data_IF_151007270246
#
_entry.id   IF_151007270246
#
_cell.length_a   1.000
_cell.length_b   1.000
_cell.length_c   1.000
_cell.angle_alpha   90.00
_cell.angle_beta   90.00
_cell.angle_gamma   90.00
#
_symmetry.space_group_name_H-M   'P 1'
#
loop_
_entity.id
_entity.type
_entity.pdbx_description
1 polymer ?
#
# COMPACT_ATOMS: atom_id res chain seq x y z
N UNK A 1 -11.24 22.97 6.82
CA UNK A 1 -10.57 22.26 7.90
C UNK A 1 -9.57 21.19 7.72
N UNK A 2 -9.40 20.67 8.96
CA UNK A 2 -7.72 19.98 8.70
C UNK A 2 -7.76 19.06 9.54
N UNK A 3 -6.84 17.98 9.54
CA UNK A 3 -6.61 17.32 10.78
C UNK A 3 -5.30 17.00 10.38
N UNK A 4 -4.25 16.84 11.76
CA UNK A 4 -3.04 16.75 11.89
C UNK A 4 -3.07 15.02 12.36
N UNK A 5 -2.31 14.31 11.76
CA UNK A 5 -2.07 12.87 12.35
C UNK A 5 -0.56 12.85 12.86
N UNK A 6 -0.81 12.59 14.46
CA UNK A 6 0.90 12.39 14.85
C UNK A 6 1.25 10.85 14.40
N UNK A 7 2.57 10.48 14.47
CA UNK A 7 3.68 9.23 14.57
C UNK A 7 2.69 8.37 15.64
N UNK A 8 2.68 9.04 16.46
CA UNK A 8 1.82 7.97 17.84
C UNK A 8 0.63 7.45 17.58
N UNK A 9 -0.05 8.12 17.01
CA UNK A 9 -1.76 8.25 16.42
C UNK A 9 -1.75 6.72 15.20
N UNK A 10 -0.57 6.58 14.74
CA UNK A 10 -0.86 5.62 13.54
C UNK A 10 -1.16 3.98 14.73
N UNK A 11 -2.33 3.24 13.68
CA UNK A 11 -2.35 1.90 14.13
C UNK A 11 -1.48 1.01 13.08
N UNK A 12 -1.14 0.27 13.71
CA UNK A 12 -0.05 -1.18 13.13
C UNK A 12 -0.58 -2.29 12.87
N UNK A 13 -1.27 -2.75 11.57
CA UNK A 13 -1.69 -4.18 10.87
C UNK A 13 -0.61 -4.75 10.57
N UNK A 14 -0.62 -5.86 11.26
CA UNK A 14 0.08 -7.61 11.03
C UNK A 14 -0.88 -7.92 9.37
N UNK A 15 -0.33 -7.79 8.67
CA UNK A 15 -0.94 -8.61 7.21
C UNK A 15 -0.38 -9.87 7.15
N UNK A 16 0.44 -10.31 7.59
CA UNK A 16 1.29 -11.19 7.30
C UNK A 16 2.88 -11.38 8.44
N UNK A 17 3.55 -12.18 7.95
CA UNK A 17 4.72 -12.64 8.83
C UNK A 17 5.52 -11.76 8.26
N UNK A 18 5.33 -11.23 6.87
CA UNK A 18 6.39 -10.59 6.14
C UNK A 18 5.53 -9.30 5.77
N UNK A 19 4.58 -8.71 5.84
CA UNK A 19 4.10 -7.71 5.96
C UNK A 19 3.21 -6.98 7.08
N UNK A 20 3.25 -5.58 7.19
CA UNK A 20 2.99 -4.65 7.85
C UNK A 20 2.40 -3.27 7.45
N UNK A 21 1.43 -2.91 8.02
CA UNK A 21 0.73 -1.15 7.66
C UNK A 21 0.86 -0.64 8.61
N UNK A 22 1.20 0.71 8.88
CA UNK A 22 1.15 1.71 9.74
C UNK A 22 0.00 2.24 9.38
N UNK A 23 -1.12 2.27 9.64
CA UNK A 23 -2.28 2.97 9.31
C UNK A 23 -2.61 4.60 9.86
N UNK A 24 -2.26 5.86 9.19
CA UNK A 24 -2.31 6.46 9.60
C UNK A 24 -3.04 7.68 8.93
N UNK A 25 -3.93 7.67 7.88
CA UNK A 25 -5.25 8.41 7.68
C UNK A 25 -6.08 7.36 7.19
N UNK A 26 -7.16 6.42 7.43
CA UNK A 26 -8.08 6.08 7.67
C UNK A 26 -9.44 6.41 7.15
N UNK A 27 -10.66 5.01 6.59
CA UNK A 27 -11.65 5.45 6.23
C UNK A 27 -12.70 6.23 7.34
N UNK A 28 -12.32 5.91 8.90
CA UNK A 28 -12.69 6.82 9.70
C UNK A 28 -12.62 7.95 10.06
N UNK A 29 -11.90 8.37 9.46
CA UNK A 29 -11.40 9.93 9.17
C UNK A 29 -12.40 10.70 8.06
N UNK A 30 -12.01 10.04 7.04
CA UNK A 30 -12.71 10.25 5.48
C UNK A 30 -12.57 8.82 4.44
N UNK A 31 -13.74 8.78 3.71
CA UNK A 31 -14.12 7.51 2.95
C UNK A 31 -13.40 8.19 1.36
N UNK A 32 -12.64 9.05 1.72
CA UNK A 32 -12.59 9.67 0.05
C UNK A 32 -10.59 9.03 -0.26
N UNK A 33 -10.28 8.86 0.89
CA UNK A 33 -8.71 8.77 0.49
C UNK A 33 -8.23 7.70 2.37
N UNK A 34 -6.97 7.15 1.80
CA UNK A 34 -6.22 6.61 3.17
C UNK A 34 -5.12 6.69 2.62
N UNK A 35 -4.41 6.51 3.35
CA UNK A 35 -2.67 6.47 3.48
C UNK A 35 -2.07 5.71 4.57
N UNK A 36 -1.52 4.77 4.35
CA UNK A 36 -0.42 3.76 5.00
C UNK A 36 1.05 3.85 4.79
N UNK A 37 2.03 3.31 5.79
CA UNK A 37 3.29 3.44 5.38
C UNK A 37 3.22 2.02 5.32
N UNK A 38 3.81 1.36 4.43
CA UNK A 38 3.53 -0.33 4.32
C UNK A 38 5.13 -0.74 4.30
N UNK A 39 4.96 -2.16 4.61
CA UNK A 39 6.47 -2.99 5.04
C UNK A 39 6.50 -4.22 4.76
N UNK A 40 7.12 -4.58 3.18
CA UNK A 40 7.42 -5.81 3.48
C UNK A 40 8.87 -6.41 3.20
N UNK A 41 8.75 -7.53 3.71
CA UNK A 41 9.93 -8.48 3.80
C UNK A 41 10.06 -9.88 3.38
N UNK A 42 9.83 -10.17 1.78
CA UNK A 42 9.71 -11.06 1.00
C UNK A 42 8.85 -11.91 0.43
N UNK A 43 7.65 -11.92 0.69
CA UNK A 43 6.84 -12.76 -0.56
C UNK A 43 5.00 -12.14 -0.26
N UNK A 44 4.69 -11.96 -1.08
CA UNK A 44 2.61 -11.22 -0.69
C UNK A 44 2.16 -12.18 -2.15
N UNK A 45 1.24 -12.94 -1.78
CA UNK A 45 0.61 -13.33 -2.50
C UNK A 45 -0.52 -12.68 -3.44
N UNK A 46 -0.86 -13.55 -4.20
CA UNK A 46 -1.80 -12.59 -5.70
C UNK A 46 -2.78 -12.16 -4.82
N UNK A 47 -2.94 -10.92 -4.82
CA UNK A 47 -4.53 -10.16 -4.50
C UNK A 47 -4.94 -9.22 -5.63
N UNK A 48 -6.51 -9.47 -5.83
CA UNK A 48 -7.34 -8.50 -6.38
C UNK A 48 -7.47 -7.15 -5.78
N UNK A 49 -6.98 -6.11 -6.29
CA UNK A 49 -7.12 -4.83 -5.46
C UNK A 49 -8.67 -4.35 -5.71
N UNK A 50 -8.86 -3.84 -5.37
CA UNK A 50 -10.34 -3.21 -4.87
C UNK A 50 -10.29 -1.40 -5.10
N UNK A 51 -9.58 -1.01 -5.10
CA UNK A 51 -9.62 0.42 -5.18
C UNK A 51 -8.58 1.19 -5.98
N UNK A 52 -8.58 2.16 -6.48
CA UNK A 52 -7.36 2.61 -6.92
C UNK A 52 -5.52 2.72 -5.60
N UNK A 53 -4.51 2.62 -6.45
CA UNK A 53 -3.59 2.53 -4.81
C UNK A 53 -2.44 3.34 -6.08
N UNK A 54 -1.63 3.84 -4.82
CA UNK A 54 -0.22 4.72 -5.21
C UNK A 54 1.01 4.40 -3.89
N UNK A 55 2.00 3.17 -4.83
CA UNK A 55 2.96 2.91 -3.86
C UNK A 55 4.29 4.70 -4.55
N UNK A 56 4.48 4.80 -3.25
CA UNK A 56 6.11 5.83 -3.07
C UNK A 56 6.80 5.08 -2.69
N UNK A 57 7.83 4.31 -3.12
CA UNK A 57 9.18 3.95 -2.47
C UNK A 57 9.81 4.69 -1.85
N UNK A 58 9.89 4.50 -0.38
CA UNK A 58 10.55 5.43 0.52
C UNK A 58 11.96 4.27 0.22
N UNK A 59 12.13 2.91 0.42
CA UNK A 59 13.34 2.32 0.24
C UNK A 59 12.92 0.93 -0.20
N UNK A 60 13.44 -0.14 -1.62
CA UNK A 60 12.49 -1.26 -2.14
C UNK A 60 13.88 -1.76 -2.81
N UNK A 61 13.61 -2.43 -3.12
CA UNK A 61 14.12 -3.92 -3.90
C UNK A 61 13.68 -4.57 -4.01
N UNK A 62 12.01 -4.98 -5.40
CA UNK A 62 10.92 -5.70 -5.08
C UNK A 62 10.72 -5.86 -6.51
N UNK A 63 10.27 -6.87 -7.27
CA UNK A 63 9.31 -6.99 -8.11
C UNK A 63 7.95 -7.22 -7.92
N UNK A 64 7.02 -6.70 -8.57
CA UNK A 64 6.01 -7.15 -8.94
C UNK A 64 5.46 -7.52 -9.75
N UNK A 65 4.35 -8.84 -9.28
CA UNK A 65 3.47 -9.50 -10.66
C UNK A 65 2.45 -8.24 -11.04
N UNK A 66 2.31 -7.83 -12.07
CA UNK A 66 0.58 -6.80 -12.22
C UNK A 66 0.01 -7.54 -13.89
N UNK A 67 -0.79 -8.60 -13.42
CA UNK A 67 -1.68 -8.81 -14.36
C UNK A 67 -1.20 -9.82 -14.96
N UNK A 68 -0.05 -10.49 -14.31
CA UNK A 68 1.32 -11.57 -14.95
C UNK A 68 2.21 -10.50 -15.73
N UNK A 69 2.23 -9.38 -15.55
CA UNK A 69 4.09 -8.50 -16.08
C UNK A 69 4.48 -8.65 -14.87
N UNK A 70 5.85 -8.78 -15.10
CA UNK A 70 6.60 -8.51 -13.51
C UNK A 70 7.52 -6.52 -13.90
N UNK A 71 6.95 -6.11 -12.48
CA UNK A 71 7.76 -5.03 -13.11
C UNK A 71 8.50 -4.73 -11.64
N UNK A 72 9.86 -4.55 -11.59
CA UNK A 72 10.90 -3.62 -10.82
C UNK A 72 10.74 -2.76 -10.31
N UNK A 73 10.92 -2.76 -9.16
CA UNK A 73 10.50 -0.97 -8.14
C UNK A 73 12.08 -0.60 -7.08
N UNK A 74 12.33 0.15 -7.72
CA UNK A 74 13.47 0.75 -7.08
C UNK A 74 13.38 1.82 -5.79
N UNK A 75 13.92 2.59 -4.53
CA UNK A 75 13.78 3.55 -3.64
C UNK A 75 13.57 4.63 -4.94
N UNK A 76 12.83 5.47 -4.28
CA UNK A 76 12.34 6.38 -5.48
C UNK A 76 10.82 6.60 -5.74
N UNK A 77 10.73 5.36 -6.62
CA UNK A 77 10.17 4.98 -7.75
C UNK A 77 8.34 4.92 -7.49
N UNK A 78 7.68 5.33 -8.05
CA UNK A 78 6.65 5.43 -7.95
C UNK A 78 5.51 4.33 -8.45
N UNK A 79 4.78 3.81 -8.02
CA UNK A 79 3.88 2.86 -8.59
C UNK A 79 2.31 2.99 -8.74
N UNK A 80 1.89 2.98 -9.79
CA UNK A 80 0.22 3.43 -10.08
C UNK A 80 -0.23 1.91 -10.49
N UNK A 81 -1.57 1.55 -9.38
CA UNK A 81 -2.11 0.39 -9.78
C UNK A 81 -3.87 0.80 -9.97
N UNK A 82 -4.41 0.82 -10.82
CA UNK A 82 -5.79 0.81 -11.32
C UNK A 82 -6.20 -0.50 -9.85
N UNK A 83 -7.80 -0.18 -10.28
CA UNK A 83 -8.42 -1.05 -9.32
C UNK A 83 -9.08 -2.76 -10.84
N UNK A 84 -9.05 -3.49 -9.85
CA UNK A 84 -9.56 -4.48 -10.63
C UNK A 84 -8.19 -5.21 -10.74
N UNK A 85 -6.91 -4.74 -10.64
CA UNK A 85 -5.88 -5.68 -11.25
C UNK A 85 -5.74 -6.73 -9.66
N UNK A 86 -5.27 -7.70 -10.76
CA UNK A 86 -4.47 -8.75 -9.62
C UNK A 86 -2.84 -8.85 -9.68
N UNK A 87 -2.39 -8.84 -8.35
CA UNK A 87 -1.39 -8.48 -8.20
C UNK A 87 -0.27 -8.76 -6.93
N UNK A 88 0.96 -9.08 -7.26
CA UNK A 88 1.68 -9.32 -6.10
C UNK A 88 3.00 -9.22 -5.71
N UNK A 89 3.77 -9.16 -4.95
CA UNK A 89 5.12 -8.82 -4.94
C UNK A 89 6.27 -9.53 -4.17
N UNK A 90 7.28 -9.70 -4.65
CA UNK A 90 8.25 -10.54 -4.00
C UNK A 90 9.55 -9.65 -3.87
N UNK A 91 10.06 -9.48 -2.75
CA UNK A 91 11.67 -8.36 -2.32
C UNK A 91 11.33 -7.82 -0.80
N UNK A 92 11.71 -6.61 -1.15
CA UNK A 92 12.00 -5.67 -0.11
C UNK A 92 11.47 -4.59 0.02
N UNK A 93 10.49 -3.79 0.90
CA UNK A 93 10.07 -2.57 0.29
C UNK A 93 9.47 -1.81 1.76
N UNK A 94 9.64 -0.46 1.55
CA UNK A 94 9.26 0.50 2.83
C UNK A 94 8.47 1.59 2.08
N UNK A 95 6.93 1.78 2.06
CA UNK A 95 6.33 2.77 0.83
C UNK A 95 5.40 3.43 1.36
N UNK A 96 5.56 4.79 1.18
CA UNK A 96 3.34 5.26 1.62
C UNK A 96 2.65 5.12 0.43
N UNK A 97 1.44 4.29 0.86
CA UNK A 97 0.30 3.88 0.37
C UNK A 97 -0.58 4.77 -0.25
N UNK A 98 -0.98 5.13 -0.96
CA UNK A 98 -2.32 5.40 -1.14
C UNK A 98 -3.24 5.08 -1.38
N UNK A 99 -5.02 5.28 -0.95
CA UNK A 99 -5.70 4.30 -1.70
C UNK A 99 -6.60 5.20 -1.98
N UNK A 100 -7.69 5.12 -3.06
CA UNK A 100 -8.42 6.14 -3.11
C UNK A 100 -10.15 4.83 -4.37
N UNK A 101 -10.91 4.90 -3.21
CA UNK A 101 -11.38 5.28 -1.78
C UNK A 101 -10.37 4.73 -0.80
N UNK A 102 -10.56 5.56 0.26
CA UNK A 102 -9.93 4.75 1.38
C UNK A 102 -10.06 3.55 1.42
N UNK A 103 -9.04 2.69 1.95
CA UNK A 103 -8.85 1.28 2.22
C UNK A 103 -9.91 0.76 2.65
N UNK A 104 -11.15 -0.29 2.38
CA UNK A 104 -12.26 -0.93 3.18
C UNK A 104 -13.47 0.03 2.93
N UNK A 105 -13.27 1.10 2.02
CA UNK A 105 -14.63 1.59 1.50
C UNK A 105 -14.91 0.89 0.03
N UNK A 106 -16.16 0.47 -0.13
CA UNK A 106 -16.38 -0.37 -1.71
C UNK A 106 -16.38 0.94 -2.76
N UNK A 107 -16.02 0.54 -3.57
CA UNK A 107 -16.06 1.46 -4.70
C UNK A 107 -17.59 1.47 -5.44
#
# INVERSE_FOLDING_TARGET
MYKKISNNEKVTRKISEVHTADNYLTKETTKNISLAVTKLTGKMDPSKLSNERVYYFISADVNFIIDGEKVHCNSGDVLYLDSDIIYSAEGDFEAVTINVPAFGVEK
#
